data_IF_398436468261
#
_entry.id   IF_398436468261
#
_cell.length_a   1.000
_cell.length_b   1.000
_cell.length_c   1.000
_cell.angle_alpha   90.00
_cell.angle_beta   90.00
_cell.angle_gamma   90.00
#
_symmetry.space_group_name_H-M   'P 1'
#
loop_
_entity.id
_entity.type
_entity.pdbx_description
1 polymer ?
#
# COMPACT_ATOMS: atom_id res chain seq x y z
N UNK A 1 27.41 64.63 -24.45
CA UNK A 1 27.49 63.19 -23.41
C UNK A 1 26.29 62.92 -23.49
N UNK A 2 26.00 62.24 -24.07
CA UNK A 2 26.06 60.32 -24.14
C UNK A 2 25.82 59.78 -23.05
N UNK A 3 24.84 58.85 -23.14
CA UNK A 3 24.42 58.01 -23.37
C UNK A 3 23.30 57.26 -23.28
N UNK A 4 22.33 56.78 -23.95
CA UNK A 4 21.85 55.60 -24.84
C UNK A 4 21.56 54.52 -24.16
N UNK A 5 20.48 53.43 -23.88
CA UNK A 5 19.75 52.59 -23.81
C UNK A 5 19.46 51.67 -22.66
N UNK A 6 18.80 50.97 -22.60
CA UNK A 6 18.53 49.82 -22.08
C UNK A 6 17.30 49.52 -22.49
N UNK A 7 17.19 48.46 -23.56
CA UNK A 7 15.79 48.02 -24.17
C UNK A 7 15.21 46.75 -23.54
N UNK A 8 13.61 46.91 -23.55
CA UNK A 8 12.98 45.72 -22.83
C UNK A 8 12.91 44.58 -23.27
N UNK A 9 13.47 43.66 -22.37
CA UNK A 9 13.85 41.96 -22.92
C UNK A 9 12.57 41.26 -21.89
N UNK A 10 11.66 40.96 -22.53
CA UNK A 10 11.09 39.96 -21.89
C UNK A 10 11.74 38.60 -21.60
N UNK A 11 11.89 38.17 -20.95
CA UNK A 11 12.02 36.61 -20.72
C UNK A 11 10.37 35.88 -19.80
N UNK A 12 9.72 35.95 -20.81
CA UNK A 12 8.42 35.27 -20.74
C UNK A 12 8.72 33.12 -20.31
N UNK A 13 9.65 33.51 -19.02
CA UNK A 13 9.74 31.92 -18.91
C UNK A 13 8.21 31.30 -18.56
N UNK A 14 7.86 30.38 -19.69
CA UNK A 14 6.83 29.36 -19.53
C UNK A 14 7.48 27.98 -18.85
N UNK A 15 7.10 28.26 -16.94
CA UNK A 15 7.30 26.93 -16.33
C UNK A 15 6.37 26.40 -16.78
N UNK A 16 6.41 25.15 -17.29
CA UNK A 16 5.85 23.97 -17.35
C UNK A 16 5.84 23.57 -16.24
N UNK A 17 4.48 23.85 -15.22
CA UNK A 17 4.16 22.82 -13.48
C UNK A 17 3.72 21.85 -14.19
N UNK A 18 5.04 20.66 -14.18
CA UNK A 18 4.24 19.14 -14.14
C UNK A 18 3.35 18.76 -13.00
N UNK A 19 2.37 19.25 -12.45
CA UNK A 19 1.28 19.11 -11.69
C UNK A 19 0.94 17.72 -11.38
N UNK A 20 0.70 17.07 -12.39
CA UNK A 20 -0.27 16.16 -12.93
C UNK A 20 0.09 14.60 -12.52
N UNK A 21 1.54 14.37 -11.56
CA UNK A 21 1.39 13.29 -10.90
C UNK A 21 0.87 12.75 -9.54
N UNK A 22 0.99 13.94 -8.43
CA UNK A 22 0.26 13.48 -6.96
C UNK A 22 -0.92 13.19 -6.82
N UNK A 23 -1.76 13.60 -7.60
CA UNK A 23 -3.23 13.33 -7.44
C UNK A 23 -3.66 11.99 -7.80
N UNK A 24 -3.34 11.73 -8.73
CA UNK A 24 -3.18 9.97 -9.17
C UNK A 24 -3.09 9.09 -8.38
N UNK A 25 -2.12 9.57 -7.83
CA UNK A 25 -1.46 8.69 -6.47
C UNK A 25 -1.87 8.24 -5.30
N UNK A 26 -3.03 9.82 -4.96
CA UNK A 26 -3.45 10.23 -3.84
C UNK A 26 -4.68 9.32 -4.10
N UNK A 27 -5.69 9.54 -5.29
CA UNK A 27 -6.65 8.90 -5.84
C UNK A 27 -6.41 7.40 -5.66
N UNK A 28 -5.77 6.85 -5.89
CA UNK A 28 -5.43 5.01 -5.68
C UNK A 28 -5.08 4.77 -4.34
N UNK A 29 -4.49 5.02 -3.42
CA UNK A 29 -3.98 5.28 -2.65
C UNK A 29 -5.52 4.86 -1.31
N UNK A 30 -6.13 5.85 -1.51
CA UNK A 30 -8.24 6.40 -0.87
C UNK A 30 -8.52 5.12 -1.26
N UNK A 31 -8.65 4.59 -2.46
CA UNK A 31 -9.52 3.82 -2.67
C UNK A 31 -9.22 2.38 -2.80
N UNK A 32 -7.68 2.05 -2.50
CA UNK A 32 -7.86 0.72 -1.41
C UNK A 32 -7.50 1.15 0.05
N UNK A 33 -7.42 1.68 0.20
CA UNK A 33 -7.94 2.19 2.07
C UNK A 33 -9.29 1.62 1.98
N UNK A 34 -10.19 2.09 1.53
CA UNK A 34 -11.44 1.89 0.90
C UNK A 34 -11.73 0.35 0.88
N UNK A 35 -11.35 -0.02 -0.16
CA UNK A 35 -11.85 -1.24 -0.68
C UNK A 35 -11.14 -2.43 0.74
N UNK A 36 -10.05 -2.23 1.23
CA UNK A 36 -9.67 -2.96 2.19
C UNK A 36 -10.44 -2.51 3.52
N UNK A 37 -11.30 -1.52 4.05
CA UNK A 37 -11.79 -1.01 4.84
C UNK A 37 -13.02 -1.68 4.87
N UNK A 38 -13.89 -1.63 3.48
CA UNK A 38 -14.96 -2.67 3.33
C UNK A 38 -15.07 -4.18 2.99
N UNK A 39 -14.02 -4.54 2.71
CA UNK A 39 -13.38 -5.96 2.79
C UNK A 39 -12.78 -6.47 4.30
N UNK A 40 -12.90 -5.66 5.21
CA UNK A 40 -12.93 -5.66 6.68
C UNK A 40 -11.01 -6.17 7.03
N UNK A 41 -10.52 -6.03 5.93
CA UNK A 41 -9.36 -6.46 6.01
C UNK A 41 -7.90 -5.24 7.23
N UNK A 42 -8.35 -4.44 7.95
CA UNK A 42 -8.11 -3.86 8.80
C UNK A 42 -8.46 -4.28 10.49
N UNK A 43 -9.79 -5.05 10.24
CA UNK A 43 -9.83 -5.46 11.79
C UNK A 43 -8.76 -6.67 12.02
N UNK A 44 -7.58 -7.19 11.18
CA UNK A 44 -6.97 -7.38 11.54
C UNK A 44 -5.37 -7.31 11.19
N UNK A 45 -4.94 -6.25 10.20
CA UNK A 45 -4.06 -5.94 9.60
C UNK A 45 -4.07 -4.00 9.85
N UNK A 46 -2.60 -3.86 10.29
CA UNK A 46 -2.30 -2.63 9.97
C UNK A 46 -1.38 -2.32 9.04
N UNK A 47 -1.36 -0.77 8.32
CA UNK A 47 -0.41 -0.31 7.72
C UNK A 47 0.86 -0.45 8.24
N UNK A 48 1.29 0.57 9.16
CA UNK A 48 1.99 0.88 9.73
C UNK A 48 3.28 -0.44 10.41
N UNK A 49 4.50 -0.39 10.42
CA UNK A 49 5.45 -1.63 11.24
C UNK A 49 4.67 -1.40 12.68
N UNK A 50 4.60 -0.18 13.08
CA UNK A 50 4.32 -0.42 14.95
C UNK A 50 3.12 -0.54 15.14
N UNK A 51 1.86 -1.19 13.95
CA UNK A 51 0.52 -1.23 14.68
C UNK A 51 0.47 -2.24 15.66
N UNK A 52 -0.06 -2.15 16.27
CA UNK A 52 -0.41 -2.58 17.86
C UNK A 52 -1.64 -3.60 17.41
N UNK A 53 -2.08 -4.56 18.08
CA UNK A 53 -3.11 -5.63 18.65
C UNK A 53 -3.62 -4.92 19.78
N UNK A 54 -4.93 -4.88 20.30
CA UNK A 54 -5.49 -4.65 21.88
C UNK A 54 -4.55 -4.91 22.62
N UNK A 55 -4.48 -3.66 24.19
CA UNK A 55 -3.95 -3.58 24.81
C UNK A 55 -2.32 -3.81 24.60
N UNK A 56 -1.75 -3.25 23.76
CA UNK A 56 -0.47 -3.22 23.46
C UNK A 56 0.12 -4.67 22.80
N UNK A 57 -0.67 -5.69 22.80
CA UNK A 57 -0.52 -6.79 22.07
C UNK A 57 0.25 -6.82 20.77
N UNK A 58 0.58 -7.68 20.35
CA UNK A 58 1.11 -7.98 19.03
C UNK A 58 -0.49 -7.71 17.94
N UNK A 59 -0.06 -7.22 16.55
CA UNK A 59 -1.16 -7.18 15.50
C UNK A 59 -1.37 -8.75 15.16
N UNK A 60 -2.93 -8.87 14.87
CA UNK A 60 -3.33 -10.30 14.40
C UNK A 60 -2.54 -10.64 13.41
N UNK A 61 -2.60 -9.79 11.93
CA UNK A 61 -1.57 -9.71 11.06
C UNK A 61 -0.45 -8.93 11.01
N UNK A 62 0.37 -9.60 9.90
CA UNK A 62 1.75 -8.21 10.17
C UNK A 62 1.33 -7.52 9.21
N UNK A 63 2.02 -5.95 9.67
CA UNK A 63 1.84 -4.78 8.99
C UNK A 63 1.98 -4.78 7.55
N UNK A 64 1.11 -3.98 6.85
CA UNK A 64 1.16 -3.73 5.31
C UNK A 64 2.69 -4.03 4.68
N UNK A 65 3.26 -2.85 5.55
CA UNK A 65 4.69 -2.53 5.45
C UNK A 65 5.71 -3.60 5.66
N UNK A 66 5.56 -4.18 6.66
CA UNK A 66 6.36 -5.64 6.79
C UNK A 66 6.39 -6.87 5.75
N UNK A 67 4.93 -6.59 4.79
CA UNK A 67 5.13 -7.26 3.86
C UNK A 67 5.40 -6.94 2.65
N UNK A 68 5.15 -5.57 2.26
CA UNK A 68 5.50 -5.03 1.42
C UNK A 68 7.61 -5.21 1.41
N UNK A 69 8.25 -5.01 2.39
CA UNK A 69 9.49 -5.02 2.63
C UNK A 69 9.57 -6.50 2.94
N UNK A 70 9.10 -7.27 2.91
CA UNK A 70 9.43 -9.15 2.90
C UNK A 70 9.47 -9.32 1.40
N UNK A 71 8.49 -8.99 1.11
CA UNK A 71 8.37 -9.45 -0.48
C UNK A 71 9.06 -8.68 -1.94
N UNK A 72 9.61 -7.38 -1.32
CA UNK A 72 10.27 -6.48 -2.24
C UNK A 72 11.25 -7.33 -3.41
N UNK A 73 10.90 -7.58 -4.44
CA UNK A 73 11.46 -7.74 -5.81
C UNK A 73 11.36 -9.04 -6.35
N UNK A 74 10.54 -9.34 -5.12
CA UNK A 74 9.39 -10.77 -5.30
C UNK A 74 8.54 -10.87 -6.58
N UNK A 75 8.70 -10.96 -8.12
CA UNK A 75 7.51 -11.56 -9.28
C UNK A 75 6.73 -11.75 -8.88
N UNK A 76 6.73 -13.11 -8.67
CA UNK A 76 5.51 -13.93 -7.94
C UNK A 76 4.93 -13.28 -6.71
N UNK A 77 5.43 -12.62 -5.76
CA UNK A 77 4.63 -11.92 -5.04
C UNK A 77 3.02 -11.97 -4.54
N UNK A 78 2.75 -10.78 -6.22
CA UNK A 78 1.59 -10.60 -6.42
C UNK A 78 0.43 -11.94 -6.23
N UNK A 79 0.84 -12.82 -6.99
CA UNK A 79 0.26 -14.74 -6.98
C UNK A 79 0.30 -14.35 -6.26
N UNK A 80 1.33 -15.33 -5.23
CA UNK A 80 1.62 -15.90 -4.16
C UNK A 80 0.53 -15.23 -3.29
N UNK A 81 0.54 -13.63 -2.99
CA UNK A 81 -0.12 -13.16 -1.75
C UNK A 81 -2.04 -13.56 -1.93
N UNK A 82 -2.16 -12.98 -3.11
CA UNK A 82 -3.66 -13.09 -3.54
C UNK A 82 -4.29 -15.06 -3.09
N UNK A 83 -3.54 -15.05 -3.27
CA UNK A 83 -3.79 -16.90 -3.62
C UNK A 83 -4.03 -16.76 -1.80
N UNK A 84 -3.30 -16.63 -0.59
CA UNK A 84 -3.00 -16.63 0.32
C UNK A 84 -4.42 -15.51 0.70
N UNK A 85 -4.77 -14.54 0.70
CA UNK A 85 -6.23 -13.95 0.63
C UNK A 85 -7.22 -14.68 0.34
N UNK A 86 -7.51 -15.38 -0.73
CA UNK A 86 -8.61 -15.78 -1.13
C UNK A 86 -8.48 -17.39 -0.56
N UNK A 87 -7.43 -18.03 -0.48
CA UNK A 87 -7.22 -19.43 0.56
C UNK A 87 -7.40 -19.66 1.70
N UNK A 88 -7.04 -18.36 2.49
CA UNK A 88 -6.52 -18.40 4.07
C UNK A 88 -4.87 -18.85 4.41
N UNK A 89 -4.71 -18.53 5.27
CA UNK A 89 -3.27 -18.92 5.82
C UNK A 89 -2.36 -20.06 6.59
N UNK A 90 -2.30 -21.27 6.78
CA UNK A 90 -2.13 -22.32 7.56
C UNK A 90 -1.93 -22.00 9.05
N UNK A 91 -2.21 -22.69 9.84
CA UNK A 91 -1.89 -22.13 11.02
C UNK A 91 -0.75 -23.11 11.48
N UNK A 92 -0.14 -23.80 10.62
CA UNK A 92 0.78 -24.45 11.34
C UNK A 92 2.35 -23.48 10.38
N UNK A 93 2.10 -22.84 9.41
CA UNK A 93 3.01 -22.53 8.91
C UNK A 93 2.82 -21.06 9.18
N UNK A 94 3.29 -20.18 10.28
CA UNK A 94 3.05 -18.90 10.52
C UNK A 94 4.52 -18.15 10.32
N UNK A 95 4.47 -17.92 8.81
CA UNK A 95 5.70 -16.96 8.60
C UNK A 95 6.36 -15.94 9.09
N UNK A 96 5.07 -15.14 9.82
CA UNK A 96 5.05 -13.88 10.80
C UNK A 96 4.83 -14.15 12.38
N UNK A 97 5.31 -15.23 13.32
CA UNK A 97 4.99 -15.42 14.97
C UNK A 97 5.63 -13.93 15.03
N UNK A 98 7.33 -13.65 14.48
CA UNK A 98 7.28 -13.09 15.25
C UNK A 98 6.61 -11.22 15.37
N UNK A 99 6.06 -10.99 14.21
CA UNK A 99 5.18 -9.44 13.81
C UNK A 99 4.01 -9.75 14.24
N UNK A 100 3.10 -10.89 14.19
CA UNK A 100 1.50 -11.10 14.68
C UNK A 100 1.46 -12.18 15.61
N UNK A 101 0.39 -12.13 15.97
CA UNK A 101 -0.28 -13.10 17.13
C UNK A 101 -1.00 -14.33 16.83
N UNK A 102 -0.11 -15.04 15.54
CA UNK A 102 0.15 -16.05 14.49
C UNK A 102 -1.14 -16.34 14.06
N UNK A 103 -2.30 -15.89 14.61
CA UNK A 103 -3.64 -16.71 14.51
C UNK A 103 -3.35 -16.53 12.39
N UNK A 104 -4.34 -17.74 12.27
CA UNK A 104 -4.58 -18.22 10.74
C UNK A 104 -5.60 -17.01 9.98
N UNK A 105 -5.40 -16.39 8.79
CA UNK A 105 -6.26 -15.64 7.97
C UNK A 105 -6.93 -16.75 7.50
N UNK A 106 -8.28 -16.69 8.07
CA UNK A 106 -9.48 -17.15 7.51
C UNK A 106 -9.33 -17.07 5.65
N UNK A 107 -10.33 -17.88 4.99
CA UNK A 107 -10.58 -17.47 3.38
C UNK A 107 -11.41 -16.37 2.75
N UNK A 108 -11.07 -15.07 2.30
CA UNK A 108 -11.50 -14.23 2.51
C UNK A 108 -12.46 -14.17 1.05
N UNK A 109 -13.08 -14.96 0.01
CA UNK A 109 -13.65 -15.32 -1.14
C UNK A 109 -15.12 -14.70 -0.43
N UNK A 110 -15.51 -14.36 0.93
CA UNK A 110 -17.12 -14.02 1.07
C UNK A 110 -17.12 -12.27 1.37
N UNK A 111 -15.58 -12.22 1.67
CA UNK A 111 -15.43 -10.30 1.21
C UNK A 111 -15.10 -9.30 0.57
N UNK A 112 -14.43 -10.24 -0.17
CA UNK A 112 -13.69 -10.24 -1.65
C UNK A 112 -13.61 -10.79 -2.88
N UNK A 113 -12.93 -9.71 -3.79
CA UNK A 113 -13.41 -10.94 -5.01
C UNK A 113 -12.39 -11.22 -5.36
N UNK A 114 -11.56 -12.05 -6.32
CA UNK A 114 -9.99 -12.49 -6.60
C UNK A 114 -9.76 -11.06 -7.48
N UNK A 115 -10.06 -10.42 -7.97
CA UNK A 115 -9.96 -9.29 -8.91
C UNK A 115 -9.34 -8.22 -8.25
N UNK A 116 -10.14 -7.63 -6.97
CA UNK A 116 -9.53 -7.03 -5.78
C UNK A 116 -9.03 -7.22 -4.99
N UNK A 117 -9.52 -8.56 -4.85
CA UNK A 117 -7.78 -8.73 -3.78
C UNK A 117 -6.30 -8.93 -4.57
N UNK A 118 -6.64 -8.89 -5.48
CA UNK A 118 -5.16 -8.82 -6.68
C UNK A 118 -4.92 -7.27 -6.66
N UNK A 119 -5.84 -6.59 -6.58
CA UNK A 119 -5.51 -4.63 -6.91
C UNK A 119 -5.00 -4.47 -5.34
N UNK A 120 -5.67 -4.93 -4.42
CA UNK A 120 -4.86 -4.69 -3.05
C UNK A 120 -3.91 -4.82 -2.99
N UNK A 121 -3.48 -6.33 -2.87
CA UNK A 121 -2.53 -7.19 -2.86
C UNK A 121 -1.07 -6.21 -3.90
N UNK A 122 -1.47 -5.78 -4.85
CA UNK A 122 -0.55 -4.66 -6.03
C UNK A 122 -0.22 -3.63 -5.05
N UNK A 123 -1.44 -3.03 -4.63
CA UNK A 123 -1.26 -1.63 -3.69
C UNK A 123 -0.23 -2.21 -2.57
N UNK A 124 -0.27 -2.90 -1.70
CA UNK A 124 0.14 -3.09 -0.71
C UNK A 124 1.61 -3.59 -1.03
N UNK A 125 2.11 -3.80 -1.42
CA UNK A 125 3.76 -4.20 -2.18
C UNK A 125 4.34 -2.69 -3.20
N UNK A 126 3.69 -1.63 -2.49
CA UNK A 126 4.02 0.00 -3.12
C UNK A 126 4.26 0.18 -1.99
N UNK A 127 3.73 -0.07 -0.46
CA UNK A 127 4.06 0.62 0.99
C UNK A 127 5.62 0.44 1.20
N UNK A 128 6.03 1.29 1.89
CA UNK A 128 7.28 1.52 1.94
C UNK A 128 7.25 1.88 4.19
#
# INVERSE_FOLDING_TARGET
MITKTAVCSLFLSTAILSWGGAAAADAKDESMRQLASKSGCFICHGIELDAKGPDGMKPVGPPWKAVAARYRGNKAAVKTLTAEVMGGTSPYNRHWKEESSGVAMPPNGVSISEADAKRLVDWILTLK
#
